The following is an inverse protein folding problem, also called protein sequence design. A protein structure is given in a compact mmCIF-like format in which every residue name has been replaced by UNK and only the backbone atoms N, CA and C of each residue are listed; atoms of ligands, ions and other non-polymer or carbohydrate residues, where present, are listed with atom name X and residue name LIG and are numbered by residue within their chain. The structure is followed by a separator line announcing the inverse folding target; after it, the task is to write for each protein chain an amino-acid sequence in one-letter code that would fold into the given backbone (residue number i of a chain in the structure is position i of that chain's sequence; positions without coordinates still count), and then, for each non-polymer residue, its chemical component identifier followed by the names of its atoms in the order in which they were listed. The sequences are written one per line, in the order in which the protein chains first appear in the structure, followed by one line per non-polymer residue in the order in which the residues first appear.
data_IF_451669686903
#
_entry.id   IF_451669686903
#
_cell.length_a   1.000
_cell.length_b   1.000
_cell.length_c   1.000
_cell.angle_alpha   90.00
_cell.angle_beta   90.00
_cell.angle_gamma   90.00
#
_symmetry.space_group_name_H-M   'P 1'
#
loop_
_entity.id
_entity.type
_entity.pdbx_description
1 polymer ?
#
# COMPACT_ATOMS: atom_id res chain seq x y z
N UNK A 1 15.28 4.32 -4.05
CA UNK A 1 17.03 3.67 -4.89
C UNK A 1 16.47 2.60 -5.34
N UNK A 2 16.81 2.96 -7.14
CA UNK A 2 16.62 1.66 -8.02
C UNK A 2 17.51 0.31 -7.74
N UNK A 3 17.39 -0.93 -7.91
CA UNK A 3 18.08 -1.60 -8.08
C UNK A 3 18.88 -1.22 -9.37
N UNK A 4 20.21 -1.60 -9.57
CA UNK A 4 21.28 -1.51 -10.50
C UNK A 4 21.20 -3.27 -11.15
N UNK A 5 21.12 -3.51 -12.29
CA UNK A 5 21.46 -4.87 -12.89
C UNK A 5 21.89 -6.28 -12.12
N UNK A 6 23.16 -5.67 -11.69
CA UNK A 6 24.18 -6.65 -10.62
C UNK A 6 22.89 -7.34 -9.44
N UNK A 7 22.57 -5.86 -8.56
CA UNK A 7 22.01 -5.75 -7.78
C UNK A 7 20.54 -6.30 -7.42
N UNK A 8 20.01 -6.45 -8.50
CA UNK A 8 18.94 -7.16 -8.87
C UNK A 8 18.77 -8.61 -8.78
N UNK A 9 19.81 -8.99 -10.05
CA UNK A 9 20.08 -10.42 -9.99
C UNK A 9 20.45 -11.19 -8.77
N UNK A 10 21.26 -10.28 -8.09
CA UNK A 10 22.15 -10.73 -6.42
C UNK A 10 20.94 -10.95 -5.36
N UNK A 11 19.41 -9.50 -5.59
CA UNK A 11 18.63 -9.68 -4.88
C UNK A 11 17.67 -10.91 -4.60
N UNK A 12 17.34 -11.30 -6.56
CA UNK A 12 16.53 -11.90 -6.70
C UNK A 12 17.11 -13.87 -6.22
N UNK A 13 18.21 -13.89 -6.87
CA UNK A 13 19.61 -15.03 -6.32
C UNK A 13 19.12 -15.35 -4.80
N UNK A 14 18.93 -14.41 -4.00
CA UNK A 14 18.94 -14.69 -2.73
C UNK A 14 17.49 -15.27 -2.20
N UNK A 15 16.41 -14.32 -2.64
CA UNK A 15 15.34 -14.80 -2.44
C UNK A 15 15.04 -16.08 -2.91
N UNK A 16 15.35 -16.49 -3.91
CA UNK A 16 14.94 -18.17 -5.12
C UNK A 16 15.64 -18.80 -3.46
N UNK A 17 16.68 -18.74 -3.43
CA UNK A 17 17.29 -19.17 -2.25
C UNK A 17 16.99 -19.42 -0.53
N UNK A 18 16.31 -18.49 -0.29
CA UNK A 18 15.45 -18.39 0.82
C UNK A 18 14.49 -19.62 1.35
N UNK A 19 14.75 -20.76 2.45
CA UNK A 19 14.25 -21.33 2.83
C UNK A 19 12.92 -21.12 3.41
N UNK A 20 12.33 -19.75 3.41
CA UNK A 20 11.24 -19.45 4.29
C UNK A 20 10.46 -18.83 3.04
N UNK A 21 10.63 -19.18 1.61
CA UNK A 21 9.70 -19.04 0.57
C UNK A 21 9.02 -20.93 -0.04
N UNK A 22 9.79 -21.71 0.92
CA UNK A 22 9.78 -23.26 0.52
C UNK A 22 8.30 -23.42 0.96
N UNK A 23 6.82 -23.69 -0.01
CA UNK A 23 5.81 -24.07 0.12
C UNK A 23 5.19 -23.03 0.85
N UNK A 24 5.64 -21.32 0.80
CA UNK A 24 5.07 -20.56 0.69
C UNK A 24 4.14 -19.56 -0.05
N UNK A 25 4.00 -18.40 -0.25
CA UNK A 25 3.16 -17.67 -0.75
C UNK A 25 4.31 -16.02 -0.74
N UNK A 26 4.77 -16.00 -1.79
CA UNK A 26 5.62 -15.10 -1.78
C UNK A 26 5.06 -13.77 -2.31
N UNK A 27 5.08 -12.75 -1.11
CA UNK A 27 4.68 -11.58 -1.68
C UNK A 27 5.97 -10.40 -2.05
N UNK A 28 6.04 -9.53 -3.51
CA UNK A 28 7.03 -8.36 -3.33
C UNK A 28 6.81 -7.49 -2.98
N UNK A 29 6.84 -6.69 -2.57
CA UNK A 29 6.30 -5.11 -1.85
C UNK A 29 7.40 -3.91 -2.30
N UNK A 30 7.23 -2.61 -2.05
CA UNK A 30 7.77 -1.24 -2.14
C UNK A 30 8.53 -1.31 -0.91
N UNK A 31 9.64 -0.85 -0.62
CA UNK A 31 10.45 -0.75 0.38
C UNK A 31 11.82 -0.60 0.47
N UNK A 32 12.41 0.41 1.62
CA UNK A 32 14.12 -0.13 1.65
C UNK A 32 14.55 -1.49 1.27
N UNK A 33 15.53 -1.90 0.75
CA UNK A 33 16.20 -2.92 0.51
C UNK A 33 17.30 -2.93 1.88
N UNK A 34 17.52 -3.54 3.09
CA UNK A 34 18.92 -2.97 3.71
C UNK A 34 19.99 -3.35 3.00
N UNK A 35 20.78 -1.87 2.87
CA UNK A 35 22.30 -2.59 2.86
C UNK A 35 22.84 -3.12 3.91
N UNK A 36 23.31 -4.11 3.72
CA UNK A 36 24.14 -4.95 4.64
C UNK A 36 25.62 -4.80 4.12
N UNK A 37 26.77 -4.16 4.67
CA UNK A 37 27.66 -3.94 4.52
C UNK A 37 28.46 -5.68 4.38
N UNK A 38 29.05 -6.09 3.88
CA UNK A 38 29.05 -7.81 3.29
C UNK A 38 28.11 -8.56 3.19
N UNK A 39 28.31 -9.45 2.18
CA UNK A 39 27.78 -10.57 1.26
C UNK A 39 26.11 -10.51 2.13
N UNK A 40 25.31 -10.52 1.11
CA UNK A 40 23.65 -10.58 1.21
C UNK A 40 23.69 -12.17 1.97
N UNK A 41 24.11 -12.02 3.29
CA UNK A 41 23.52 -14.02 3.93
C UNK A 41 21.44 -13.90 3.76
N UNK A 42 21.12 -14.88 4.04
CA UNK A 42 19.80 -15.43 4.08
C UNK A 42 19.41 -15.00 5.51
N UNK A 43 20.45 -14.84 6.49
CA UNK A 43 20.47 -14.61 7.83
C UNK A 43 20.11 -12.46 8.02
N UNK A 44 20.53 -12.18 6.67
CA UNK A 44 20.69 -10.22 6.44
C UNK A 44 18.73 -10.67 6.50
N UNK A 45 18.35 -11.11 5.97
CA UNK A 45 16.18 -11.18 5.51
C UNK A 45 15.81 -11.12 7.04
N UNK A 46 16.43 -11.41 8.43
CA UNK A 46 15.67 -11.68 8.98
C UNK A 46 15.63 -9.60 10.04
N UNK A 47 16.37 -9.44 9.27
CA UNK A 47 16.87 -7.47 9.55
C UNK A 47 15.33 -7.09 8.52
N UNK A 48 15.02 -7.99 7.74
CA UNK A 48 14.12 -7.23 6.64
C UNK A 48 12.81 -7.10 7.67
N UNK A 49 12.88 -8.01 8.14
CA UNK A 49 11.67 -7.73 9.49
C UNK A 49 11.56 -6.16 10.41
N UNK A 50 12.55 -5.48 10.60
CA UNK A 50 12.62 -4.53 10.46
C UNK A 50 12.26 -2.69 10.03
N UNK A 51 12.19 -3.30 8.74
CA UNK A 51 11.36 -2.59 7.98
C UNK A 51 10.34 -2.08 7.75
N UNK A 52 9.96 -0.73 7.53
CA UNK A 52 8.15 -0.52 8.40
C UNK A 52 7.06 -1.00 6.90
N UNK A 53 7.53 -0.91 5.98
CA UNK A 53 6.87 -1.63 4.58
C UNK A 53 6.24 -3.23 4.54
N UNK A 54 7.08 -3.93 4.52
CA UNK A 54 6.75 -5.67 4.73
C UNK A 54 6.10 -5.48 6.34
N UNK A 55 6.55 -4.67 6.89
CA UNK A 55 5.64 -5.24 8.55
C UNK A 55 4.28 -4.44 8.69
N UNK A 56 4.55 -3.32 7.71
CA UNK A 56 2.80 -3.23 7.88
C UNK A 56 1.34 -4.15 6.78
N UNK A 57 2.21 -4.46 6.20
CA UNK A 57 1.63 -5.84 5.49
C UNK A 57 1.33 -7.11 5.63
N UNK A 58 2.61 -7.68 6.49
CA UNK A 58 2.66 -8.32 7.69
C UNK A 58 1.58 -8.50 8.91
N UNK A 59 1.78 -7.09 9.59
CA UNK A 59 0.62 -7.29 10.36
C UNK A 59 -0.71 -6.91 10.17
N UNK A 60 -1.30 -6.51 8.60
CA UNK A 60 -2.49 -7.04 7.79
C UNK A 60 -2.72 -8.45 7.60
N UNK A 61 -1.89 -9.29 8.27
CA UNK A 61 -2.00 -10.63 8.16
C UNK A 61 -3.17 -11.45 8.74
N UNK A 62 -4.40 -11.89 8.84
CA UNK A 62 -5.44 -12.95 8.99
C UNK A 62 -4.79 -12.89 10.24
N UNK A 63 -5.61 -13.06 11.57
CA UNK A 63 -4.90 -13.58 12.91
C UNK A 63 -4.88 -15.13 13.06
N UNK A 64 -5.81 -15.67 12.19
CA UNK A 64 -5.93 -17.18 12.53
C UNK A 64 -5.24 -17.91 11.57
N UNK A 65 -4.33 -17.01 10.63
CA UNK A 65 -3.12 -17.87 9.45
C UNK A 65 -1.81 -18.20 10.13
N UNK A 66 -2.24 -19.05 11.38
CA UNK A 66 -0.57 -19.32 11.74
C UNK A 66 0.29 -19.98 11.19
N UNK A 67 -0.47 -21.04 9.98
CA UNK A 67 0.36 -22.01 9.30
C UNK A 67 0.21 -21.33 7.97
N UNK A 68 0.24 -20.46 7.44
CA UNK A 68 -0.35 -20.03 5.86
C UNK A 68 0.07 -18.52 6.14
N UNK A 69 1.35 -18.10 6.97
CA UNK A 69 1.53 -16.87 6.76
C UNK A 69 2.15 -17.02 5.20
N UNK A 70 2.13 -15.75 4.31
CA UNK A 70 2.76 -15.08 3.35
C UNK A 70 4.29 -14.39 3.74
N UNK A 71 5.43 -14.20 2.63
CA UNK A 71 6.81 -14.12 2.90
C UNK A 71 6.62 -12.73 2.15
N UNK A 72 6.46 -11.36 2.93
CA UNK A 72 7.01 -10.46 1.69
C UNK A 72 8.03 -9.92 1.95
N UNK A 73 8.70 -9.94 0.80
CA UNK A 73 10.07 -9.28 0.82
C UNK A 73 9.93 -7.91 0.09
N UNK A 74 10.79 -6.55 0.45
CA UNK A 74 10.81 -5.37 -0.04
C UNK A 74 12.03 -5.31 -0.77
N UNK A 75 11.49 -4.85 -2.28
CA UNK A 75 12.62 -5.07 -3.56
C UNK A 75 12.80 -3.60 -3.97
N UNK A 76 12.84 -2.63 -3.22
CA UNK A 76 13.14 -0.88 -3.31
C UNK A 76 11.68 -0.39 -4.04
N UNK A 77 11.79 0.17 -4.92
CA UNK A 77 10.73 1.27 -5.78
C UNK A 77 9.89 0.17 -6.41
N UNK A 78 8.57 0.99 -6.84
CA UNK A 78 7.35 0.06 -8.00
C UNK A 78 8.44 -0.48 -9.26
N UNK A 79 9.28 -0.01 -9.70
CA UNK A 79 10.19 -0.55 -10.75
C UNK A 79 10.78 -1.68 -10.37
N UNK A 80 11.54 -1.21 -9.25
CA UNK A 80 12.11 -2.80 -8.95
C UNK A 80 11.56 -4.03 -8.45
N UNK A 81 10.39 -3.59 -7.59
CA UNK A 81 9.09 -4.76 -7.44
C UNK A 81 8.92 -5.25 -8.68
N UNK A 82 8.61 -4.47 -9.85
CA UNK A 82 8.13 -5.40 -11.22
C UNK A 82 9.47 -6.03 -11.61
N UNK A 83 10.45 -5.32 -11.79
CA UNK A 83 11.71 -6.06 -12.39
C UNK A 83 12.01 -7.25 -11.33
N UNK A 84 12.20 -7.63 -10.29
CA UNK A 84 11.91 -8.62 -9.61
C UNK A 84 11.18 -9.61 -9.24
N UNK A 85 9.93 -9.36 -10.11
CA UNK A 85 9.02 -9.98 -10.29
C UNK A 85 9.01 -11.15 -11.46
N UNK A 86 9.58 -10.44 -12.40
CA UNK A 86 10.13 -10.92 -13.75
C UNK A 86 11.29 -11.60 -12.97
N UNK A 87 12.01 -11.04 -13.08
CA UNK A 87 13.85 -11.96 -12.72
C UNK A 87 13.49 -13.18 -11.98
N UNK A 88 12.48 -12.95 -11.08
CA UNK A 88 12.24 -14.04 -9.66
C UNK A 88 11.57 -15.37 -11.32
N UNK A 89 10.74 -15.19 -11.86
CA UNK A 89 10.30 -16.25 -13.28
C UNK A 89 11.38 -16.71 -13.65
N UNK A 90 12.18 -15.84 -14.42
CA UNK A 90 13.00 -15.86 -15.56
C UNK A 90 14.25 -17.25 -14.91
N UNK A 91 14.66 -16.57 -13.63
CA UNK A 91 15.74 -17.24 -13.09
C UNK A 91 15.42 -18.51 -12.45
N UNK A 92 14.02 -18.72 -12.06
CA UNK A 92 12.92 -19.96 -11.39
C UNK A 92 13.38 -21.35 -12.96
N UNK A 93 13.21 -20.79 -13.77
CA UNK A 93 12.65 -21.18 -15.47
C UNK A 93 14.42 -21.84 -15.30
N UNK A 94 15.22 -21.17 -15.91
CA UNK A 94 16.73 -21.80 -16.17
C UNK A 94 17.24 -22.46 -14.98
N UNK A 95 16.42 -22.77 -14.00
CA UNK A 95 17.34 -23.67 -12.82
C UNK A 95 15.87 -23.64 -11.57
N UNK A 96 14.98 -25.05 -12.07
CA UNK A 96 13.89 -24.89 -11.40
C UNK A 96 14.35 -26.09 -9.58
N UNK A 97 15.52 -26.78 -9.74
CA UNK A 97 16.13 -27.57 -9.23
C UNK A 97 16.32 -26.92 -7.89
N UNK A 98 17.06 -25.82 -7.62
CA UNK A 98 17.90 -25.01 -7.12
C UNK A 98 17.18 -23.63 -7.03
N UNK A 99 15.51 -23.96 -6.51
CA UNK A 99 14.77 -22.86 -6.42
C UNK A 99 13.74 -23.27 -5.62
N UNK A 100 13.22 -22.82 -4.66
CA UNK A 100 11.95 -22.89 -3.52
C UNK A 100 10.81 -22.00 -4.02
N UNK A 101 11.02 -21.26 -4.89
CA UNK A 101 9.87 -20.59 -5.47
C UNK A 101 8.98 -21.47 -5.82
N UNK A 102 7.81 -21.75 -5.65
CA UNK A 102 6.34 -21.89 -6.29
C UNK A 102 5.88 -20.77 -7.41
N UNK A 103 5.88 -20.63 -9.09
CA UNK A 103 6.20 -19.66 -9.30
C UNK A 103 4.35 -19.55 -9.39
N UNK A 104 3.46 -19.91 -8.89
CA UNK A 104 2.16 -19.98 -8.77
C UNK A 104 1.67 -19.32 -7.59
N UNK A 105 2.45 -19.49 -6.80
CA UNK A 105 2.44 -18.42 -5.39
C UNK A 105 3.14 -17.32 -4.99
N UNK A 106 3.96 -16.98 -5.87
CA UNK A 106 4.24 -15.43 -6.39
C UNK A 106 3.26 -14.44 -6.63
N UNK A 107 3.62 -13.34 -5.86
CA UNK A 107 2.76 -12.16 -6.00
C UNK A 107 3.47 -10.73 -5.67
N UNK A 108 3.10 -10.07 -6.48
CA UNK A 108 3.55 -8.19 -6.14
C UNK A 108 2.39 -7.08 -5.43
N UNK A 109 2.90 -6.40 -4.58
CA UNK A 109 1.83 -5.11 -4.34
C UNK A 109 2.55 -3.88 -4.72
N UNK A 110 2.22 -3.16 -5.19
CA UNK A 110 2.32 -1.70 -6.04
C UNK A 110 1.90 -0.91 -5.55
N UNK A 111 2.69 0.47 -5.45
CA UNK A 111 1.73 1.63 -5.23
C UNK A 111 1.34 2.26 -6.69
N UNK A 112 -0.50 2.59 -6.56
CA UNK A 112 -0.62 2.93 -7.53
C UNK A 112 -0.03 4.34 -8.74
N UNK A 113 0.30 5.04 -7.45
CA UNK A 113 1.24 6.50 -7.72
C UNK A 113 -0.13 7.28 -8.88
N UNK A 114 0.35 8.48 -9.34
CA UNK A 114 -0.55 9.82 -10.24
C UNK A 114 -0.19 8.82 -11.85
N UNK A 115 1.44 8.67 -11.41
CA UNK A 115 2.50 8.49 -12.68
C UNK A 115 2.32 6.88 -13.13
N UNK A 116 1.57 6.15 -14.34
CA UNK A 116 1.48 5.07 -14.96
C UNK A 116 2.59 4.65 -15.20
N UNK A 117 2.98 3.18 -14.61
CA UNK A 117 4.16 2.54 -15.32
C UNK A 117 3.78 1.42 -16.14
N UNK A 118 4.60 1.19 -16.67
CA UNK A 118 4.66 -0.18 -17.96
C UNK A 118 4.98 -1.03 -17.15
N UNK A 119 4.24 -2.00 -17.36
CA UNK A 119 5.02 -3.43 -16.69
C UNK A 119 5.94 -4.54 -17.70
N UNK A 120 5.60 -4.32 -19.17
CA UNK A 120 6.17 -4.79 -19.83
C UNK A 120 6.06 -6.56 -19.58
N UNK A 121 7.12 -6.75 -20.11
CA UNK A 121 7.41 -8.66 -20.15
C UNK A 121 6.05 -9.37 -20.36
N UNK A 122 5.80 -8.81 -21.86
CA UNK A 122 4.10 -9.59 -22.02
C UNK A 122 3.26 -9.70 -21.07
N UNK A 123 3.29 -8.99 -20.04
CA UNK A 123 1.94 -9.47 -18.81
C UNK A 123 1.00 -8.91 -19.83
N UNK A 124 -0.29 -9.60 -19.11
CA UNK A 124 -1.83 -9.40 -20.08
C UNK A 124 -1.91 -7.97 -19.74
N UNK A 125 -1.34 -6.88 -18.77
CA UNK A 125 -2.01 -5.92 -18.34
C UNK A 125 -0.63 -5.03 -18.79
N UNK A 126 -0.47 -4.18 -19.73
CA UNK A 126 0.36 -3.25 -19.99
C UNK A 126 0.88 -2.10 -19.46
N UNK A 127 -0.16 -2.07 -18.09
CA UNK A 127 0.46 -1.18 -17.42
C UNK A 127 0.14 -0.91 -16.27
N UNK A 128 0.25 -0.07 -15.18
CA UNK A 128 -0.67 0.28 -13.47
C UNK A 128 -1.80 0.78 -13.76
N UNK A 129 -2.44 1.33 -14.30
CA UNK A 129 -3.71 2.03 -14.64
C UNK A 129 -4.24 0.96 -15.46
N UNK A 130 -3.95 -0.19 -16.15
CA UNK A 130 -4.52 -1.09 -16.71
C UNK A 130 -5.09 -2.13 -15.33
N UNK A 131 -3.75 -2.49 -14.68
CA UNK A 131 -4.49 -3.25 -13.71
C UNK A 131 -5.42 -2.59 -12.52
N UNK A 132 -5.59 -1.24 -12.26
CA UNK A 132 -6.04 -0.83 -11.58
C UNK A 132 -7.80 -0.34 -12.21
N UNK A 133 -7.81 -0.26 -13.09
CA UNK A 133 -9.46 -0.61 -13.26
C UNK A 133 -10.05 -2.09 -13.79
N UNK A 134 -9.27 -2.91 -14.02
CA UNK A 134 -9.60 -4.46 -13.42
C UNK A 134 -9.78 -4.64 -12.43
N UNK A 135 -8.57 -4.22 -11.62
CA UNK A 135 -8.98 -5.11 -9.77
C UNK A 135 -10.05 -3.96 -9.59
N UNK A 136 -10.01 -2.96 -9.73
CA UNK A 136 -11.10 -2.03 -8.79
C UNK A 136 -12.61 -1.65 -9.54
N UNK A 137 -13.62 -1.65 -9.18
CA UNK A 137 -14.81 -0.60 -9.32
C UNK A 137 -15.21 0.06 -8.21
N UNK A 138 -14.88 1.26 -8.75
CA UNK A 138 -15.06 2.63 -7.89
C UNK A 138 -14.22 2.31 -6.24
N UNK A 139 -14.59 2.08 -5.38
CA UNK A 139 -14.02 1.66 -4.04
C UNK A 139 -13.64 0.29 -3.54
N UNK A 140 -14.37 -0.27 -4.18
CA UNK A 140 -14.36 -2.31 -4.36
C UNK A 140 -13.42 -2.76 -5.27
N UNK A 141 -12.97 -3.71 -4.55
CA UNK A 141 -12.28 -5.06 -5.15
C UNK A 141 -13.35 -5.71 -6.19
N UNK A 142 -12.65 -5.46 -7.51
CA UNK A 142 -13.56 -6.48 -8.38
C UNK A 142 -13.01 -8.26 -7.95
N UNK A 143 -14.19 -8.35 -7.62
CA UNK A 143 -14.03 -9.85 -7.11
C UNK A 143 -13.98 -11.19 -8.22
N UNK A 144 -14.18 -10.54 -9.18
CA UNK A 144 -14.08 -11.32 -10.44
C UNK A 144 -12.64 -11.83 -11.09
N UNK A 145 -12.28 -10.30 -11.00
CA UNK A 145 -11.15 -10.26 -12.07
C UNK A 145 -9.86 -10.65 -10.78
N UNK A 146 -9.87 -10.26 -9.59
CA UNK A 146 -8.87 -10.38 -8.35
C UNK A 146 -8.41 -11.70 -8.28
N UNK A 147 -8.41 -12.72 -8.73
CA UNK A 147 -7.97 -13.75 -8.40
C UNK A 147 -6.70 -14.48 -9.40
N UNK A 148 -7.33 -13.32 -10.75
CA UNK A 148 -6.62 -13.44 -11.80
C UNK A 148 -5.01 -13.03 -11.77
N UNK A 149 -4.83 -11.54 -11.04
CA UNK A 149 -3.72 -10.58 -10.95
C UNK A 149 -2.71 -11.59 -9.95
N UNK A 150 -1.58 -10.98 -10.62
CA UNK A 150 -0.40 -11.61 -9.95
C UNK A 150 0.33 -10.39 -8.83
N UNK A 151 0.17 -9.30 -9.96
CA UNK A 151 0.78 -7.90 -9.85
C UNK A 151 -0.61 -7.19 -9.52
N UNK A 152 -0.34 -6.59 -7.91
CA UNK A 152 -1.63 -6.23 -7.44
C UNK A 152 -1.25 -4.40 -7.76
N UNK A 153 -1.75 -3.30 -7.81
CA UNK A 153 -1.50 -2.14 -7.33
C UNK A 153 -3.03 -1.71 -6.34
N UNK A 154 -1.62 -0.60 -5.45
CA UNK A 154 -3.09 -0.40 -3.98
C UNK A 154 -4.57 0.36 -5.09
N UNK A 155 -5.34 0.01 -4.52
CA UNK A 155 -6.99 1.12 -5.13
C UNK A 155 -6.80 2.65 -4.18
N UNK A 156 -6.04 2.62 -3.36
CA UNK A 156 -5.43 4.00 -2.69
C UNK A 156 -4.39 4.92 -3.76
N UNK A 157 -3.84 5.75 -3.69
CA UNK A 157 -2.90 6.80 -4.09
C UNK A 157 -1.20 5.51 -3.91
N UNK A 158 -1.56 5.30 -2.75
CA UNK A 158 -0.18 4.48 -2.03
C UNK A 158 -0.47 3.98 -0.68
N UNK A 159 0.35 2.84 -0.18
CA UNK A 159 0.14 2.14 0.92
C UNK A 159 -0.19 3.44 2.25
N UNK A 160 0.27 4.98 2.41
CA UNK A 160 0.42 5.48 3.27
C UNK A 160 -1.23 5.88 3.33
N UNK A 161 -2.33 6.08 2.35
CA UNK A 161 -3.56 6.70 2.36
C UNK A 161 -4.19 5.28 3.03
N UNK A 162 -4.01 4.04 3.20
CA UNK A 162 -4.26 3.12 4.20
C UNK A 162 -4.24 3.37 5.72
N UNK A 163 -3.21 4.29 6.13
CA UNK A 163 -3.11 4.43 7.83
C UNK A 163 -4.20 5.35 7.95
N UNK A 164 -4.73 6.39 6.96
CA UNK A 164 -5.93 7.31 7.87
C UNK A 164 -7.03 7.00 6.59
N UNK A 165 -7.96 5.83 6.94
CA UNK A 165 -8.68 5.58 6.06
C UNK A 165 -9.86 6.03 7.11
N UNK A 166 -11.28 6.81 6.84
CA UNK A 166 -12.05 7.03 8.04
C UNK A 166 -12.56 5.93 9.17
N UNK A 167 -12.56 4.44 8.59
CA UNK A 167 -12.55 3.76 9.49
C UNK A 167 -11.55 3.29 10.98
N UNK A 168 -9.95 3.73 10.59
CA UNK A 168 -9.58 3.74 11.83
C UNK A 168 -9.66 4.75 12.84
N UNK A 169 -10.66 5.39 12.71
CA UNK A 169 -10.91 6.85 13.39
C UNK A 169 -11.05 5.99 15.13
N UNK A 170 -11.68 5.25 15.42
CA UNK A 170 -11.94 4.46 16.23
C UNK A 170 -10.02 3.61 16.71
N UNK A 171 -9.20 3.17 16.15
CA UNK A 171 -8.72 2.02 16.14
C UNK A 171 -7.36 4.00 16.81
N UNK A 172 -7.59 4.82 16.42
CA UNK A 172 -6.61 6.31 17.05
C UNK A 172 -7.11 6.61 18.30
N UNK A 173 -8.53 6.54 18.62
CA UNK A 173 -9.25 6.98 19.55
C UNK A 173 -9.32 6.21 20.78
N UNK A 174 -9.23 4.85 20.77
CA UNK A 174 -8.88 3.54 21.52
C UNK A 174 -8.04 3.18 21.39
N UNK A 175 -6.64 4.07 20.77
CA UNK A 175 -5.31 2.99 20.71
C UNK A 175 -4.82 3.04 22.35
N UNK A 176 -4.92 1.87 22.52
CA UNK A 176 -4.47 1.21 23.93
C UNK A 176 -2.84 2.04 24.10
N UNK A 177 -2.20 1.80 23.49
CA UNK A 177 -1.14 2.42 23.47
C UNK A 177 -1.18 4.43 24.28
N UNK A 178 -1.84 4.07 25.03
CA UNK A 178 -1.79 5.64 25.69
C UNK A 178 -0.47 6.44 25.52
N UNK A 179 -0.86 7.43 25.08
CA UNK A 179 -1.71 8.74 24.97
C UNK A 179 -2.03 8.62 23.67
N UNK A 180 -2.93 9.54 23.32
CA UNK A 180 -3.63 9.61 22.37
C UNK A 180 -3.00 10.24 21.16
N UNK A 181 -2.99 9.81 20.11
CA UNK A 181 -1.90 10.69 18.81
C UNK A 181 -2.36 11.93 18.87
N UNK A 182 -1.57 12.96 18.42
CA UNK A 182 -1.73 14.44 17.89
C UNK A 182 -1.75 15.18 16.74
N UNK A 183 -2.18 15.58 16.45
CA UNK A 183 -2.61 16.57 14.91
C UNK A 183 -2.38 17.92 15.25
N UNK A 184 -1.17 18.60 14.87
CA UNK A 184 -1.19 20.05 14.71
C UNK A 184 -1.08 20.56 16.73
N UNK A 185 -0.44 19.72 17.43
CA UNK A 185 -1.32 19.79 18.76
C UNK A 185 -2.36 19.46 19.57
N UNK A 186 -3.21 19.06 18.63
CA UNK A 186 -4.60 18.90 19.29
C UNK A 186 -4.60 17.53 19.03
N UNK A 187 -5.89 16.62 19.35
CA UNK A 187 -6.40 15.30 19.69
C UNK A 187 -6.21 14.59 17.94
N UNK A 188 -5.97 13.71 17.30
CA UNK A 188 -5.80 13.07 16.20
C UNK A 188 -7.49 13.24 15.99
N UNK A 189 -7.82 13.92 14.89
CA UNK A 189 -9.46 13.99 14.17
C UNK A 189 -8.82 13.94 12.50
N UNK A 190 -9.33 12.40 11.80
CA UNK A 190 -8.82 12.19 10.74
C UNK A 190 -9.77 13.26 9.94
N UNK A 191 -10.54 13.67 10.11
CA UNK A 191 -10.91 14.72 9.32
C UNK A 191 -10.42 16.00 9.10
N UNK A 192 -9.82 16.60 10.23
CA UNK A 192 -8.68 17.51 9.89
C UNK A 192 -7.58 17.46 9.52
N UNK A 193 -6.91 16.12 9.17
CA UNK A 193 -6.00 15.71 8.06
C UNK A 193 -6.56 16.01 6.61
N UNK A 194 -8.40 15.47 6.48
CA UNK A 194 -8.80 15.23 5.11
C UNK A 194 -8.61 16.58 4.21
N UNK A 195 -9.24 17.72 5.42
CA UNK A 195 -9.63 19.26 5.30
C UNK A 195 -8.15 19.75 4.79
N UNK A 196 -7.36 19.75 5.59
CA UNK A 196 -5.57 19.79 4.94
C UNK A 196 -5.45 19.04 3.58
N UNK A 197 -5.62 17.88 3.64
CA UNK A 197 -5.22 17.29 2.36
C UNK A 197 -6.26 18.10 0.86
N UNK A 198 -7.31 18.62 1.55
CA UNK A 198 -8.16 18.69 0.08
C UNK A 198 -7.61 20.30 -0.14
N UNK A 199 -7.39 21.07 1.00
CA UNK A 199 -6.38 22.49 0.81
C UNK A 199 -5.10 22.24 -0.20
N UNK A 200 -4.56 21.58 -0.32
CA UNK A 200 -3.36 21.08 -1.31
C UNK A 200 -3.63 20.54 -2.62
N UNK A 201 -5.12 20.03 -2.91
CA UNK A 201 -5.01 19.59 -4.29
C UNK A 201 -5.33 20.82 -5.51
N UNK A 202 -5.33 22.12 -5.35
CA UNK A 202 -4.35 23.03 -6.09
C UNK A 202 -2.90 23.29 -6.27
N UNK A 203 -2.37 22.84 -5.38
CA UNK A 203 -0.55 23.01 -4.90
C UNK A 203 0.19 21.51 -5.46
N UNK A 204 -0.74 20.21 -5.94
CA UNK A 204 -0.05 19.61 -6.10
C UNK A 204 0.70 19.38 -7.80
N UNK A 205 1.54 19.43 -7.65
CA UNK A 205 2.56 19.65 -8.88
C UNK A 205 2.47 18.21 -10.33
N UNK A 206 2.30 16.98 -9.34
CA UNK A 206 2.19 15.86 -9.82
C UNK A 206 0.42 15.80 -10.38
N UNK A 207 -0.52 16.11 -9.61
CA UNK A 207 -2.11 16.37 -9.25
C UNK A 207 -1.91 16.81 -11.36
N UNK A 208 -1.84 18.24 -10.87
CA UNK A 208 -2.10 19.16 -12.04
C UNK A 208 -1.30 18.32 -13.32
N UNK A 209 -0.26 17.63 -13.08
CA UNK A 209 0.40 17.33 -14.67
C UNK A 209 -0.46 15.46 -15.24
N UNK A 210 -1.40 14.97 -14.33
CA UNK A 210 -1.86 14.29 -14.16
C UNK A 210 -3.18 13.88 -14.06
N UNK A 211 -4.00 15.29 -14.43
CA UNK A 211 -5.36 15.31 -13.58
C UNK A 211 -6.49 14.56 -14.11
N UNK A 212 -6.58 14.27 -15.43
CA UNK A 212 -7.35 13.56 -16.33
C UNK A 212 -7.48 12.09 -15.62
N UNK A 213 -6.23 11.70 -15.74
CA UNK A 213 -6.12 9.75 -15.60
C UNK A 213 -6.37 9.81 -13.86
N UNK A 214 -5.97 10.96 -12.95
CA UNK A 214 -6.43 10.98 -11.41
C UNK A 214 -8.34 11.36 -10.94
N UNK A 215 -8.85 11.99 -12.06
CA UNK A 215 -10.34 12.16 -11.72
C UNK A 215 -10.91 11.21 -12.93
N UNK A 216 -10.33 10.35 -13.41
CA UNK A 216 -11.21 8.89 -14.00
C UNK A 216 -11.06 8.02 -12.96
N UNK A 217 -10.11 7.62 -12.21
CA UNK A 217 -10.12 7.31 -10.54
C UNK A 217 -11.15 7.60 -10.08
N UNK A 218 -11.84 8.74 -9.87
CA UNK A 218 -12.81 8.90 -9.07
C UNK A 218 -14.05 8.87 -9.31
N UNK A 219 -14.54 8.50 -10.76
CA UNK A 219 -15.54 8.84 -11.42
C UNK A 219 -16.55 8.87 -11.11
N UNK A 220 -16.59 7.43 -9.86
CA UNK A 220 -17.60 7.03 -9.34
C UNK A 220 -17.85 8.20 -8.26
N UNK A 221 -17.45 9.12 -7.59
CA UNK A 221 -18.01 9.99 -6.99
C UNK A 221 -18.47 11.35 -7.47
N UNK A 222 -19.73 11.42 -7.54
CA UNK A 222 -20.16 12.38 -8.77
C UNK A 222 -20.21 13.80 -8.09
N UNK A 223 -20.37 14.75 -8.82
CA UNK A 223 -20.14 16.10 -7.94
C UNK A 223 -19.02 16.81 -7.61
N UNK A 224 -18.01 15.98 -8.21
CA UNK A 224 -16.39 16.35 -8.43
C UNK A 224 -15.75 17.48 -9.59
N UNK A 225 -15.74 18.52 -9.70
CA UNK A 225 -15.59 19.41 -10.99
C UNK A 225 -13.90 19.09 -11.42
N UNK A 226 -14.13 18.26 -12.24
CA UNK A 226 -12.75 17.77 -13.06
C UNK A 226 -11.59 18.77 -13.85
N UNK A 227 -12.65 19.79 -14.11
CA UNK A 227 -12.13 20.58 -15.12
C UNK A 227 -10.42 21.17 -14.96
N UNK A 228 -9.97 21.70 -13.81
CA UNK A 228 -9.04 21.73 -13.28
C UNK A 228 -8.61 21.66 -11.54
N UNK A 229 -7.50 21.80 -11.41
CA UNK A 229 -7.25 21.55 -10.01
C UNK A 229 -7.86 22.09 -8.63
N UNK A 230 -7.95 23.91 -9.01
CA UNK A 230 -8.80 24.30 -8.30
C UNK A 230 -9.92 24.52 -8.33
N UNK A 231 -10.96 23.82 -9.82
CA UNK A 231 -12.42 23.44 -9.60
C UNK A 231 -12.75 22.13 -8.44
N UNK A 232 -11.59 21.51 -8.57
CA UNK A 232 -11.47 20.52 -7.96
C UNK A 232 -11.12 20.27 -6.92
N UNK A 233 -10.68 21.21 -6.47
CA UNK A 233 -10.09 21.26 -4.59
C UNK A 233 -11.70 22.26 -4.39
N UNK A 234 -12.44 23.27 -4.78
CA UNK A 234 -13.20 23.94 -4.54
C UNK A 234 -14.70 22.73 -5.06
N UNK A 235 -14.70 22.44 -5.18
CA UNK A 235 -15.77 21.28 -5.39
C UNK A 235 -15.81 20.10 -4.49
N UNK A 236 -14.72 19.55 -4.23
CA UNK A 236 -14.67 19.02 -2.84
C UNK A 236 -15.07 19.60 -1.90
N UNK A 237 -14.24 20.65 -1.30
CA UNK A 237 -14.43 21.36 -0.21
C UNK A 237 -15.84 21.64 0.13
N UNK A 238 -16.59 22.16 -1.19
CA UNK A 238 -17.91 22.34 -1.16
C UNK A 238 -19.21 21.61 -0.75
N UNK A 239 -18.60 20.35 -1.13
CA UNK A 239 -19.70 18.66 -1.02
C UNK A 239 -19.67 18.44 -0.24
N UNK A 240 -17.88 18.15 0.62
CA UNK A 240 -17.71 17.70 2.29
C UNK A 240 -18.12 18.41 3.24
N UNK A 241 -18.18 20.13 3.03
CA UNK A 241 -19.13 20.90 3.86
C UNK A 241 -20.54 20.71 3.77
N UNK A 242 -21.21 20.12 2.88
CA UNK A 242 -22.81 19.97 2.88
C UNK A 242 -23.54 19.26 3.06
N UNK A 243 -22.29 18.03 2.38
CA UNK A 243 -23.07 16.92 2.50
C UNK A 243 -22.93 16.34 4.30
N UNK A 244 -24.68 15.83 4.86
CA UNK A 244 -25.04 15.15 5.59
C UNK A 244 -24.96 13.65 5.64
N UNK A 245 -24.62 13.19 4.74
CA UNK A 245 -24.65 11.68 4.45
C UNK A 245 -23.41 11.50 4.83
N UNK A 246 -23.04 10.40 5.48
CA UNK A 246 -21.97 9.35 6.16
C UNK A 246 -21.06 8.83 4.48
N UNK A 247 -21.85 8.17 3.90
CA UNK A 247 -21.53 7.38 3.23
C UNK A 247 -20.85 7.83 2.36
N UNK A 248 -21.79 9.39 1.91
CA UNK A 248 -20.95 10.01 0.83
C UNK A 248 -19.89 10.84 1.23
N UNK A 249 -19.70 11.41 2.59
CA UNK A 249 -18.27 11.75 2.62
C UNK A 249 -17.02 10.71 3.26
N UNK A 250 -17.65 9.65 3.33
CA UNK A 250 -16.57 8.28 3.07
C UNK A 250 -16.12 8.55 1.67
N UNK A 251 -17.11 8.66 0.65
CA UNK A 251 -16.75 8.30 -0.72
C UNK A 251 -15.51 9.46 -1.39
N UNK A 252 -15.95 11.12 -0.32
CA UNK A 252 -15.27 11.92 -1.08
C UNK A 252 -14.09 11.76 -0.10
N UNK A 253 -13.68 11.32 0.90
CA UNK A 253 -12.54 10.75 1.59
C UNK A 253 -11.37 9.65 0.66
N UNK A 254 -12.54 8.88 0.22
CA UNK A 254 -11.57 7.80 -0.30
C UNK A 254 -10.91 8.58 -1.97
N UNK A 255 -11.83 9.04 -2.09
CA UNK A 255 -11.77 9.91 -3.42
C UNK A 255 -10.01 10.98 -3.21
N UNK A 256 -10.29 11.84 -2.44
CA UNK A 256 -9.51 12.30 -1.90
C UNK A 256 -7.58 11.57 -1.51
N UNK A 257 -8.02 10.67 -1.07
CA UNK A 257 -6.56 9.73 -0.65
C UNK A 257 -6.70 8.28 -1.90
N UNK A 258 -7.54 8.79 -3.11
CA UNK A 258 -6.63 8.21 -4.32
C UNK A 258 -6.07 9.57 -4.79
N UNK A 259 -6.65 10.62 -4.88
CA UNK A 259 -5.65 12.04 -5.78
C UNK A 259 -4.16 12.32 -4.63
N UNK A 260 -4.27 12.19 -3.59
CA UNK A 260 -3.62 13.40 -2.85
C UNK A 260 -2.82 12.20 -1.29
N UNK A 261 -1.12 12.03 -1.90
CA UNK A 261 -0.29 11.55 -1.02
C UNK A 261 -0.53 11.36 0.64
N UNK A 262 -0.92 11.02 1.31
CA UNK A 262 -0.94 10.90 2.44
C UNK A 262 0.15 10.90 3.32
N UNK A 263 1.64 10.35 3.01
CA UNK A 263 2.97 10.58 3.83
C UNK A 263 3.25 11.50 3.96
N UNK A 264 2.83 13.14 3.57
CA UNK A 264 3.49 13.86 4.24
C UNK A 264 2.39 14.15 6.01
N UNK A 265 0.99 13.85 5.57
CA UNK A 265 0.09 13.76 6.77
C UNK A 265 0.13 13.16 7.85
N UNK A 266 0.56 11.69 8.10
CA UNK A 266 1.09 10.49 8.59
C UNK A 266 2.08 11.15 9.09
N UNK A 267 3.42 11.79 8.58
CA UNK A 267 4.27 12.19 9.10
C UNK A 267 4.36 13.40 10.28
N UNK A 268 2.95 14.06 9.86
CA UNK A 268 2.36 15.30 10.68
C UNK A 268 1.86 14.54 11.90
N UNK A 269 1.71 13.36 12.26
CA UNK A 269 1.17 12.63 13.33
C UNK A 269 2.11 12.45 14.00
N UNK A 270 1.88 13.22 15.58
CA UNK A 270 3.11 13.48 16.70
C UNK A 270 2.32 12.39 18.17
N UNK A 271 3.27 11.82 18.42
CA UNK A 271 3.12 11.04 20.19
C UNK A 271 2.73 12.53 20.81
N UNK A 272 1.95 11.90 21.92
CA UNK A 272 1.99 13.01 22.80
C UNK A 272 2.76 13.08 24.02
N UNK A 273 2.59 14.41 24.78
CA UNK A 273 4.02 14.81 24.95
C UNK A 273 5.05 14.23 26.00
N UNK A 274 4.16 13.47 26.90
CA UNK A 274 4.69 12.03 27.66
C UNK A 274 5.45 11.08 27.05
N UNK A 275 5.16 10.66 25.84
CA UNK A 275 5.79 9.87 24.75
C UNK A 275 7.66 9.75 25.54
N UNK A 276 8.25 9.06 25.84
CA UNK A 276 9.77 8.93 25.98
C UNK A 276 10.86 8.81 24.80
N UNK A 277 10.15 8.41 23.71
CA UNK A 277 10.78 7.72 22.61
C UNK A 277 10.36 8.50 21.17
N UNK A 278 10.89 8.35 20.09
CA UNK A 278 11.13 9.26 18.98
C UNK A 278 9.95 9.14 18.21
N UNK A 279 9.16 10.01 17.75
CA UNK A 279 8.07 9.89 17.16
C UNK A 279 7.80 9.04 15.88
N UNK A 280 9.16 8.52 15.43
CA UNK A 280 9.22 7.63 14.05
C UNK A 280 8.95 6.21 15.07
N UNK A 281 9.81 5.88 16.26
CA UNK A 281 9.06 4.67 16.62
C UNK A 281 7.85 4.58 17.25
N UNK A 282 7.25 6.03 17.71
CA UNK A 282 5.74 6.24 18.14
C UNK A 282 4.83 5.44 16.76
N UNK A 283 5.23 6.05 15.65
CA UNK A 283 4.32 5.55 14.34
C UNK A 283 4.82 4.65 13.57
N UNK A 284 5.66 3.77 13.95
CA UNK A 284 5.76 2.22 13.58
C UNK A 284 4.60 1.74 14.76
N UNK A 285 4.29 1.76 15.79
CA UNK A 285 3.75 1.27 16.72
C UNK A 285 2.05 1.47 16.55
N UNK A 286 2.01 2.79 15.59
CA UNK A 286 0.31 2.78 15.13
C UNK A 286 0.87 2.08 13.86
N UNK A 287 1.51 1.68 12.84
CA UNK A 287 1.26 1.53 11.93
C UNK A 287 1.09 -0.36 12.66
N UNK A 288 1.33 -0.61 13.73
CA UNK A 288 1.22 -2.28 13.99
C UNK A 288 -0.24 -1.77 14.19
N UNK A 289 -0.65 -1.40 15.51
CA UNK A 289 -1.89 -1.38 15.51
C UNK A 289 -2.99 -0.77 14.00
N UNK A 290 -2.69 -0.55 13.37
CA UNK A 290 -3.53 0.06 11.93
C UNK A 290 -3.61 -1.20 11.22
N UNK A 291 -2.36 -2.65 11.07
CA UNK A 291 -2.23 -3.24 10.68
C UNK A 291 -3.31 -4.56 11.06
N UNK A 292 -3.35 -4.48 12.68
CA UNK A 292 -4.08 -5.54 13.13
C UNK A 292 -5.50 -4.71 13.12
N UNK A 293 -5.67 -3.70 12.99
CA UNK A 293 -7.22 -3.50 12.21
C UNK A 293 -7.96 -3.87 11.07
N UNK A 294 -6.57 -4.17 10.15
CA UNK A 294 -6.71 -5.07 8.79
C UNK A 294 -6.83 -6.31 9.18
N UNK A 295 -6.59 -7.11 10.18
CA UNK A 295 -6.03 -8.31 10.28
C UNK A 295 -7.42 -8.86 11.27
N UNK A 296 -8.08 -7.65 12.12
CA UNK A 296 -9.04 -8.69 12.41
C UNK A 296 -10.89 -7.76 11.92
N UNK A 297 -10.45 -7.01 10.63
CA UNK A 297 -11.35 -6.81 9.55
C UNK A 297 -11.33 -7.47 8.41
N UNK A 298 -10.69 -9.33 8.60
CA UNK A 298 -10.27 -10.21 7.06
C UNK A 298 -11.60 -9.97 6.73
N UNK A 299 -12.89 -10.15 7.18
CA UNK A 299 -14.06 -10.34 6.50
C UNK A 299 -14.65 -9.17 5.79
N UNK A 300 -14.04 -8.37 6.02
CA UNK A 300 -14.57 -6.96 5.14
C UNK A 300 -14.29 -6.41 3.41
N UNK A 301 -14.84 -5.74 2.93
CA UNK A 301 -14.66 -5.58 1.54
C UNK A 301 -13.57 -4.61 1.58
N UNK A 302 -12.28 -4.43 2.63
CA UNK A 302 -11.37 -3.02 2.52
C UNK A 302 -10.26 -3.55 1.40
N UNK A 303 -9.80 -3.30 0.52
CA UNK A 303 -8.94 -3.47 -0.50
C UNK A 303 -7.59 -4.89 0.01
N UNK A 304 -7.40 -4.50 1.55
CA UNK A 304 -5.91 -5.61 1.82
C UNK A 304 -6.67 -6.72 2.24
N UNK A 305 -8.15 -6.54 3.27
CA UNK A 305 -8.56 -7.56 3.54
C UNK A 305 -8.98 -8.31 2.30
N UNK A 306 -9.16 -8.11 1.44
CA UNK A 306 -9.49 -8.69 0.03
C UNK A 306 -8.24 -9.14 -0.64
N UNK A 307 -7.26 -8.66 -1.05
CA UNK A 307 -6.27 -9.11 -1.63
C UNK A 307 -5.24 -10.33 -0.26
N UNK A 308 -5.58 -9.77 0.40
CA UNK A 308 -5.37 -11.22 1.86
C UNK A 308 -6.10 -12.27 1.29
N UNK A 309 -7.74 -12.32 1.50
CA UNK A 309 -8.58 -13.67 0.82
C UNK A 309 -8.03 -14.29 -0.36
N UNK A 310 -7.82 -13.57 -1.66
CA UNK A 310 -7.37 -13.66 -2.66
C UNK A 310 -5.76 -14.50 -2.44
N UNK A 311 -4.95 -14.26 -1.79
CA UNK A 311 -3.50 -14.84 -1.37
C UNK A 311 -4.29 -16.18 -0.85
N UNK A 312 -5.06 -16.54 0.02
CA UNK A 312 -5.63 -17.55 1.05
C UNK A 312 -6.08 -18.54 -0.76
N UNK A 313 -6.18 -18.71 -1.83
CA UNK A 313 -7.26 -19.21 -2.56
C UNK A 313 -5.96 -20.14 -3.09
N UNK A 314 -4.31 -19.84 -2.79
CA UNK A 314 -3.12 -20.29 -3.31
C UNK A 314 -2.48 -21.22 -1.69
N UNK A 315 -2.92 -20.92 -0.98
CA UNK A 315 -2.69 -21.81 0.37
C UNK A 315 -2.25 -23.58 0.51
#
# INVERSE_FOLDING_TARGET
MSLNPEELQEHCKIILKSNRIENKILVLCEGKIPELGGRRSPESYKEMERIPDANFYKACIPQGWSQYRPQFFNCGDRQDVINTYFSLLDLHEQNPINSYLDPTKLFSIVDLDLQSKEIGHNYQFPDTETIFYDLYQGLKVNQQTAPKHRIWVTGLIHKESYFIIPELQETFDSCVMLPVPLYKGNNLLLTDIYKDMAELINQDPDLKNHLITACQRINYCPGLNCTDTTELKTSWIQKFNSTEDLTCKNELIYALLTLIKAKNFWRKIEPPPDWSRSPEVYRDQLLLEIGKFYSEHSDAEYHLSVFFKILYQFV
#
